data_IF_085535157482
#
_entry.id   IF_085535157482
#
_cell.length_a   1.000
_cell.length_b   1.000
_cell.length_c   1.000
_cell.angle_alpha   90.00
_cell.angle_beta   90.00
_cell.angle_gamma   90.00
#
_symmetry.space_group_name_H-M   'P 1'
#
loop_
_entity.id
_entity.type
_entity.pdbx_description
1 polymer ?
#
# COMPACT_ATOMS: atom_id res chain seq x y z
N UNK A 1 14.25 9.71 0.59
CA UNK A 1 13.60 9.84 2.18
C UNK A 1 12.32 10.63 1.59
N UNK A 2 11.38 10.80 2.78
CA UNK A 2 10.24 11.22 2.78
C UNK A 2 9.88 12.38 2.80
N UNK A 3 9.58 13.39 2.20
CA UNK A 3 9.05 14.80 3.06
C UNK A 3 8.02 15.23 3.57
N UNK A 4 7.49 14.04 3.83
CA UNK A 4 5.69 13.80 4.56
C UNK A 4 5.93 13.52 5.86
N UNK A 5 5.56 13.61 6.87
CA UNK A 5 5.10 13.06 7.84
C UNK A 5 4.82 11.79 8.05
N UNK A 6 5.36 10.63 8.51
CA UNK A 6 4.67 9.41 8.30
C UNK A 6 4.07 9.11 9.94
N UNK A 7 3.20 8.53 9.63
CA UNK A 7 2.45 7.85 11.14
C UNK A 7 2.92 6.07 11.04
N UNK A 8 3.92 6.17 11.76
CA UNK A 8 4.44 4.88 12.12
C UNK A 8 3.27 4.01 13.16
N UNK A 9 3.17 2.80 13.09
CA UNK A 9 2.05 1.61 13.33
C UNK A 9 1.77 1.90 14.95
N UNK A 10 2.61 1.71 15.80
CA UNK A 10 1.98 2.41 17.72
C UNK A 10 1.79 3.10 17.61
N UNK A 11 1.46 4.26 16.90
CA UNK A 11 0.99 6.22 16.75
C UNK A 11 -0.47 5.52 15.62
N UNK A 12 -1.15 4.29 15.34
CA UNK A 12 -1.79 4.93 14.17
C UNK A 12 -3.12 4.60 15.13
N UNK A 13 -4.42 4.91 14.90
CA UNK A 13 -5.37 5.07 15.76
C UNK A 13 -6.75 4.98 14.61
N UNK A 14 -8.13 4.55 15.43
CA UNK A 14 -9.41 4.64 14.69
C UNK A 14 -9.03 3.64 13.32
N UNK A 15 -9.26 4.70 12.05
CA UNK A 15 -9.34 3.88 10.92
C UNK A 15 -7.99 3.72 10.21
N UNK A 16 -7.30 4.36 10.65
CA UNK A 16 -5.63 4.01 10.12
C UNK A 16 -5.11 2.66 10.59
N UNK A 17 -5.56 2.78 12.14
CA UNK A 17 -5.33 1.54 12.43
C UNK A 17 -5.71 0.23 11.63
N UNK A 18 -7.30 0.16 11.38
CA UNK A 18 -7.84 -0.94 10.63
C UNK A 18 -7.24 -1.05 9.59
N UNK A 19 -6.97 -0.17 8.59
CA UNK A 19 -6.46 -0.41 7.89
C UNK A 19 -5.12 -0.68 7.26
N UNK A 20 -4.27 -0.71 8.75
CA UNK A 20 -2.77 -0.90 8.38
C UNK A 20 -2.91 -2.11 8.90
N UNK A 21 -3.86 -3.13 9.67
CA UNK A 21 -4.00 -4.30 10.14
C UNK A 21 -4.77 -5.15 8.89
N UNK A 22 -5.49 -4.34 8.14
CA UNK A 22 -5.87 -5.12 6.94
C UNK A 22 -5.03 -5.40 5.98
N UNK A 23 -3.74 -4.20 5.41
CA UNK A 23 -2.46 -4.34 4.97
C UNK A 23 -1.92 -5.64 5.18
N UNK A 24 -1.63 -6.01 5.98
CA UNK A 24 -0.67 -6.90 6.83
C UNK A 24 -1.13 -8.23 6.41
N UNK A 25 -2.66 -7.99 6.78
CA UNK A 25 -3.45 -9.52 6.58
C UNK A 25 -3.32 -10.03 5.08
N UNK A 26 -3.54 -8.88 4.13
CA UNK A 26 -4.04 -9.19 2.46
C UNK A 26 -2.88 -9.11 1.92
N UNK A 27 -1.61 -8.56 2.42
CA UNK A 27 -0.19 -8.68 1.48
C UNK A 27 0.49 -9.64 2.34
N UNK A 28 0.02 -9.97 3.58
CA UNK A 28 1.07 -11.32 4.20
C UNK A 28 2.09 -11.16 4.35
N UNK A 29 2.45 -9.46 5.27
CA UNK A 29 3.52 -8.88 5.45
C UNK A 29 3.18 -8.81 6.94
N UNK A 30 4.67 -8.58 8.02
CA UNK A 30 4.30 -8.00 9.49
C UNK A 30 4.56 -6.52 9.72
N UNK A 31 4.61 -5.70 8.83
CA UNK A 31 4.50 -4.20 8.66
C UNK A 31 4.37 -3.40 7.72
N UNK A 32 3.84 -2.40 7.65
CA UNK A 32 3.20 -1.62 6.97
C UNK A 32 3.96 -0.72 5.98
N UNK A 33 3.86 -0.14 4.73
CA UNK A 33 4.83 0.22 3.46
C UNK A 33 4.52 1.34 4.04
N UNK A 34 6.26 2.04 3.90
CA UNK A 34 6.28 3.77 4.05
C UNK A 34 5.15 4.35 3.21
N UNK A 35 4.81 4.20 2.30
CA UNK A 35 3.79 4.56 0.95
C UNK A 35 2.66 4.28 2.33
N UNK A 36 1.98 3.57 2.75
CA UNK A 36 0.62 4.02 3.50
C UNK A 36 1.21 4.87 4.73
N UNK A 37 1.99 4.39 5.24
CA UNK A 37 2.47 5.12 6.35
C UNK A 37 2.75 7.02 6.63
N UNK A 38 3.02 7.50 5.01
CA UNK A 38 2.51 8.63 4.56
C UNK A 38 1.20 8.85 4.51
N UNK A 39 0.71 8.25 3.83
CA UNK A 39 -0.77 8.79 3.40
C UNK A 39 -1.73 8.36 5.03
N UNK A 40 -1.36 7.99 5.78
CA UNK A 40 -2.29 8.01 6.94
C UNK A 40 -2.20 9.23 7.94
N UNK A 41 -1.88 10.41 7.12
CA UNK A 41 -2.12 11.56 7.56
C UNK A 41 -3.00 12.10 7.15
N UNK A 42 -4.16 11.43 6.02
CA UNK A 42 -5.21 11.65 5.51
C UNK A 42 -6.28 10.75 5.21
N UNK A 43 -6.95 9.91 6.15
CA UNK A 43 -7.41 8.59 6.08
C UNK A 43 -8.26 8.29 5.36
N UNK A 44 -8.88 9.58 4.66
CA UNK A 44 -9.89 9.04 3.42
C UNK A 44 -8.80 9.11 2.34
N UNK A 45 -8.09 9.56 2.21
CA UNK A 45 -6.53 9.24 0.81
C UNK A 45 -6.49 8.15 1.34
N UNK A 46 -6.07 7.17 2.28
CA UNK A 46 -5.03 6.17 2.53
C UNK A 46 -5.81 4.93 2.50
N UNK A 47 -7.43 5.44 2.71
CA UNK A 47 -8.84 4.53 2.39
C UNK A 47 -8.50 4.00 0.72
N UNK A 48 -8.99 5.27 -0.15
CA UNK A 48 -9.56 5.13 -1.35
C UNK A 48 -7.72 4.47 -2.07
N UNK A 49 -6.78 5.27 -1.71
CA UNK A 49 -5.92 4.07 -2.51
C UNK A 49 -5.28 3.09 -2.15
N UNK A 50 -6.03 2.40 -1.00
CA UNK A 50 -5.70 0.96 -0.59
C UNK A 50 -6.91 -0.07 -1.20
N UNK A 51 -8.01 0.54 -1.20
CA UNK A 51 -9.06 0.26 -2.09
C UNK A 51 -8.27 0.11 -3.90
N UNK A 52 -8.06 0.92 -4.25
CA UNK A 52 -7.42 0.59 -5.37
C UNK A 52 -7.07 -0.24 -5.29
N UNK A 53 -5.20 -0.40 -4.66
CA UNK A 53 -4.78 -1.65 -4.82
C UNK A 53 -5.61 -3.00 -4.53
N UNK A 54 -6.70 -2.90 -3.61
CA UNK A 54 -7.11 -4.58 -3.14
C UNK A 54 -7.86 -4.60 -4.98
N UNK A 55 -8.66 -3.79 -5.31
CA UNK A 55 -9.42 -3.89 -6.94
C UNK A 55 -8.48 -4.31 -7.92
N UNK A 56 -7.07 -3.51 -7.81
CA UNK A 56 -6.35 -3.98 -9.21
C UNK A 56 -5.46 -4.94 -8.80
N UNK A 57 -4.56 -5.01 -7.57
CA UNK A 57 -3.72 -6.07 -7.05
C UNK A 57 -4.40 -7.30 -6.41
N UNK A 58 -5.19 -7.34 -6.03
CA UNK A 58 -5.57 -8.47 -5.11
C UNK A 58 -6.92 -9.29 -5.56
N UNK A 59 -7.89 -8.44 -6.03
CA UNK A 59 -9.01 -9.04 -6.57
C UNK A 59 -8.56 -10.33 -7.84
N UNK A 60 -9.03 -11.42 -7.92
CA UNK A 60 -8.86 -12.07 -8.73
C UNK A 60 -9.51 -11.39 -10.58
N UNK A 61 -8.62 -12.11 -11.41
CA UNK A 61 -8.71 -11.36 -12.90
C UNK A 61 -8.20 -12.26 -13.95
N UNK A 62 -8.19 -11.67 -14.98
CA UNK A 62 -7.56 -12.09 -16.49
C UNK A 62 -6.10 -12.74 -15.89
N UNK A 63 -5.56 -11.99 -15.06
CA UNK A 63 -3.89 -11.95 -14.74
C UNK A 63 -4.40 -12.38 -13.19
N UNK A 64 -3.24 -13.16 -13.52
CA UNK A 64 -2.50 -13.62 -11.86
C UNK A 64 -1.27 -12.96 -11.00
N UNK A 65 -1.75 -12.85 -10.04
CA UNK A 65 -1.17 -11.72 -8.75
C UNK A 65 0.42 -11.99 -9.29
N UNK A 66 1.15 -12.59 -9.71
CA UNK A 66 2.15 -12.44 -9.72
C UNK A 66 2.69 -12.10 -11.39
N UNK A 67 1.46 -12.33 -12.39
CA UNK A 67 1.97 -11.42 -13.40
C UNK A 67 2.00 -9.89 -13.46
N UNK A 68 0.63 -9.45 -12.70
CA UNK A 68 0.55 -7.99 -12.14
C UNK A 68 1.84 -6.97 -11.34
N UNK A 69 2.31 -8.21 -10.18
CA UNK A 69 3.79 -7.67 -9.35
C UNK A 69 4.52 -7.85 -10.33
N UNK A 70 4.76 -8.24 -11.33
CA UNK A 70 5.85 -8.15 -12.19
C UNK A 70 5.85 -7.18 -13.13
N UNK A 71 4.16 -6.90 -13.49
CA UNK A 71 4.43 -5.96 -14.90
C UNK A 71 4.96 -4.34 -13.71
N UNK A 72 4.26 -4.47 -12.75
CA UNK A 72 4.41 -3.34 -11.36
C UNK A 72 5.65 -3.00 -11.49
N UNK A 73 6.24 -4.08 -10.94
CA UNK A 73 8.08 -4.01 -10.89
C UNK A 73 8.72 -3.11 -12.46
N UNK A 74 8.24 -3.58 -13.86
CA UNK A 74 8.91 -3.64 -14.71
C UNK A 74 8.76 -1.94 -14.66
N UNK A 75 7.05 -1.55 -14.97
CA UNK A 75 6.96 -0.18 -14.74
C UNK A 75 7.90 0.65 -14.01
N UNK A 76 8.07 0.15 -12.83
CA UNK A 76 8.93 1.35 -11.64
C UNK A 76 9.89 1.06 -11.84
N UNK A 77 10.81 0.26 -12.26
CA UNK A 77 12.15 0.37 -13.03
C UNK A 77 12.16 1.29 -14.72
N UNK A 78 11.19 1.27 -15.34
CA UNK A 78 11.53 2.04 -16.81
C UNK A 78 11.11 3.64 -16.23
N UNK A 79 10.05 3.78 -15.17
CA UNK A 79 10.45 5.02 -14.81
C UNK A 79 11.32 5.54 -13.74
N UNK A 80 12.33 4.57 -13.49
CA UNK A 80 13.60 5.12 -12.56
C UNK A 80 13.04 5.40 -10.78
N UNK A 81 11.68 4.80 -10.55
CA UNK A 81 11.33 5.16 -9.51
C UNK A 81 12.26 3.99 -8.73
N UNK A 82 13.29 5.25 -7.76
CA UNK A 82 14.05 4.55 -6.62
C UNK A 82 13.49 3.97 -5.52
N UNK A 83 11.81 3.92 -4.76
CA UNK A 83 11.32 3.17 -3.99
C UNK A 83 11.26 2.17 -3.57
#
# INVERSE_FOLDING_TARGET
MATIKMIPEEKATGKVKDIYEEIKSKLGIDFVPNLYKVMASKPAYLEANWSKVKAVMIEPGKLDRLTKEIVAVAVSAALGCEY
#
